data_IF_023035083822
#
_entry.id   IF_023035083822
#
_cell.length_a   1.000
_cell.length_b   1.000
_cell.length_c   1.000
_cell.angle_alpha   90.00
_cell.angle_beta   90.00
_cell.angle_gamma   90.00
#
_symmetry.space_group_name_H-M   'P 1'
#
loop_
_entity.id
_entity.type
_entity.pdbx_description
1 polymer ?
#
# COMPACT_ATOMS: atom_id res chain seq x y z
N UNK A 1 -18.76 -3.29 9.76
CA UNK A 1 -17.93 -2.21 9.13
C UNK A 1 -17.54 -1.89 10.62
N UNK A 2 -15.89 -2.06 10.98
CA UNK A 2 -15.53 -1.97 12.30
C UNK A 2 -15.13 0.03 12.30
N UNK A 3 -15.74 0.59 12.36
CA UNK A 3 -15.76 1.69 12.26
C UNK A 3 -15.94 2.69 13.64
N UNK A 4 -14.92 2.91 14.85
CA UNK A 4 -14.87 3.72 15.16
C UNK A 4 -15.07 5.53 15.36
N UNK A 5 -15.69 6.20 16.09
CA UNK A 5 -15.71 7.80 15.81
C UNK A 5 -14.12 8.28 16.64
N UNK A 6 -13.30 8.62 16.24
CA UNK A 6 -12.36 8.79 16.80
C UNK A 6 -12.20 10.71 17.19
N UNK A 7 -12.46 10.74 18.61
CA UNK A 7 -12.48 11.96 19.08
C UNK A 7 -11.30 13.20 18.63
N UNK A 8 -11.52 14.59 18.05
CA UNK A 8 -9.93 15.39 18.54
C UNK A 8 -9.69 15.64 19.76
N UNK A 9 -10.13 15.16 20.90
CA UNK A 9 -9.23 14.87 22.27
C UNK A 9 -8.95 13.86 21.89
N UNK A 10 -8.64 12.36 21.88
CA UNK A 10 -8.08 11.31 21.58
C UNK A 10 -6.73 12.03 20.71
N UNK A 11 -7.02 12.45 19.53
CA UNK A 11 -6.07 13.09 18.68
C UNK A 11 -5.09 13.48 19.17
N UNK A 12 -5.10 14.73 19.65
CA UNK A 12 -4.68 16.02 20.48
C UNK A 12 -3.63 15.02 21.92
N UNK A 13 -4.39 14.38 22.28
CA UNK A 13 -3.68 13.10 23.80
C UNK A 13 -2.78 12.80 22.61
N UNK A 14 -2.63 12.12 21.63
CA UNK A 14 -2.02 10.94 21.17
C UNK A 14 -0.65 12.14 20.69
N UNK A 15 -1.05 12.81 19.87
CA UNK A 15 0.22 14.03 19.79
C UNK A 15 1.02 14.42 21.00
N UNK A 16 0.07 14.87 22.16
CA UNK A 16 1.17 15.34 23.35
C UNK A 16 1.81 14.28 23.84
N UNK A 17 1.63 13.04 24.15
CA UNK A 17 1.97 11.32 24.64
C UNK A 17 3.26 11.66 23.40
N UNK A 18 3.10 11.58 22.47
CA UNK A 18 3.88 11.29 21.35
C UNK A 18 4.75 12.44 21.47
N UNK A 19 4.80 14.04 21.89
CA UNK A 19 5.97 14.56 21.88
C UNK A 19 6.89 14.49 23.17
N UNK A 20 6.28 13.87 24.34
CA UNK A 20 6.52 13.89 25.67
C UNK A 20 7.84 12.41 25.40
N UNK A 21 7.54 11.56 24.62
CA UNK A 21 7.98 10.69 24.11
C UNK A 21 9.14 11.12 23.14
N UNK A 22 8.96 12.03 22.49
CA UNK A 22 10.35 12.62 21.07
C UNK A 22 11.14 13.15 22.31
N UNK A 23 10.87 14.09 23.37
CA UNK A 23 11.67 14.57 24.22
C UNK A 23 12.19 14.20 25.89
N UNK A 24 11.74 12.97 25.94
CA UNK A 24 12.17 12.91 27.34
C UNK A 24 12.49 11.08 26.84
N UNK A 25 12.27 10.63 26.22
CA UNK A 25 12.66 8.66 26.30
C UNK A 25 13.33 8.86 25.00
N UNK A 26 12.98 9.54 23.87
CA UNK A 26 14.14 10.13 22.52
C UNK A 26 13.84 8.64 21.49
N UNK A 27 14.19 8.50 20.48
CA UNK A 27 14.36 7.92 19.38
C UNK A 27 15.75 7.02 19.16
N UNK A 28 16.52 6.05 18.59
CA UNK A 28 17.57 5.32 18.65
C UNK A 28 17.82 5.78 17.32
N UNK A 29 18.80 6.42 16.22
CA UNK A 29 19.34 6.57 14.97
C UNK A 29 20.95 5.93 15.05
N UNK A 30 20.80 4.67 14.44
CA UNK A 30 22.12 4.18 13.78
C UNK A 30 22.76 4.72 13.00
N UNK A 31 22.90 5.46 12.43
CA UNK A 31 23.62 6.25 11.02
C UNK A 31 24.57 7.60 11.78
N UNK A 32 25.46 7.22 11.64
CA UNK A 32 26.56 8.67 11.77
C UNK A 32 26.44 10.16 11.45
N UNK A 33 26.13 9.86 9.78
CA UNK A 33 25.69 11.20 9.18
C UNK A 33 24.29 12.00 9.75
N UNK A 34 23.38 11.33 9.90
CA UNK A 34 22.27 11.86 10.08
C UNK A 34 22.33 12.46 12.12
N UNK A 35 23.15 11.85 12.64
CA UNK A 35 23.53 12.33 13.77
C UNK A 35 24.31 13.43 14.52
N UNK A 36 25.20 13.59 13.34
CA UNK A 36 26.11 14.77 12.73
C UNK A 36 25.03 15.82 12.48
N UNK A 37 24.35 15.93 11.36
CA UNK A 37 22.97 16.41 11.12
C UNK A 37 22.67 17.30 11.93
N UNK A 38 21.79 16.67 12.72
CA UNK A 38 21.21 16.51 14.18
C UNK A 38 21.84 17.94 15.14
N UNK A 39 23.28 17.37 15.53
CA UNK A 39 24.15 17.88 16.32
C UNK A 39 23.70 19.70 15.22
N UNK A 40 24.14 19.59 14.46
CA UNK A 40 24.62 20.63 14.06
C UNK A 40 23.25 21.49 13.70
N UNK A 41 21.81 21.16 14.12
CA UNK A 41 21.15 21.85 13.70
C UNK A 41 20.47 21.90 15.14
N UNK A 42 21.41 22.01 16.17
CA UNK A 42 21.03 22.03 17.94
C UNK A 42 20.44 20.89 18.49
N UNK A 43 20.08 19.68 17.76
CA UNK A 43 19.12 18.96 18.29
C UNK A 43 20.03 17.66 19.37
N UNK A 44 19.35 17.63 20.61
CA UNK A 44 19.83 16.78 21.68
C UNK A 44 20.25 15.24 21.11
N UNK A 45 21.54 15.25 21.14
CA UNK A 45 21.85 13.30 20.65
C UNK A 45 23.13 13.17 21.91
N UNK A 46 22.88 12.11 22.30
CA UNK A 46 22.93 11.04 23.49
C UNK A 46 23.55 9.74 22.97
N UNK A 47 24.49 9.55 22.38
CA UNK A 47 25.13 8.37 21.72
C UNK A 47 24.45 8.42 20.32
N UNK A 48 23.73 7.47 20.16
CA UNK A 48 22.71 7.32 19.06
C UNK A 48 20.99 8.02 19.28
N UNK A 49 21.16 8.41 20.82
CA UNK A 49 20.06 8.74 21.22
C UNK A 49 19.37 9.95 20.83
N UNK A 50 18.57 9.97 20.19
CA UNK A 50 17.86 11.91 19.69
C UNK A 50 16.95 12.06 20.33
N UNK A 51 17.17 13.51 21.03
CA UNK A 51 15.62 14.35 21.50
C UNK A 51 15.15 15.19 20.86
N UNK A 52 13.91 15.04 20.51
CA UNK A 52 13.42 16.41 19.55
C UNK A 52 12.40 17.49 20.58
N UNK A 53 13.17 18.33 20.74
CA UNK A 53 11.81 19.49 21.62
C UNK A 53 10.95 19.79 20.80
N UNK A 54 9.89 19.80 21.87
CA UNK A 54 8.79 20.31 21.31
C UNK A 54 8.38 21.54 20.51
N UNK A 55 9.08 22.36 20.52
CA UNK A 55 9.30 23.53 19.84
C UNK A 55 9.77 23.36 18.19
N UNK A 56 10.75 22.93 18.54
CA UNK A 56 11.01 22.21 16.84
C UNK A 56 10.42 21.40 16.58
N UNK A 57 10.02 20.58 17.16
CA UNK A 57 8.97 19.34 16.76
C UNK A 57 7.62 20.01 15.54
N UNK A 58 7.41 21.42 16.53
CA UNK A 58 5.80 21.83 16.15
C UNK A 58 6.30 22.72 14.81
N UNK A 59 7.42 23.61 15.16
CA UNK A 59 8.35 24.53 13.64
C UNK A 59 8.66 23.65 12.34
N UNK A 60 8.74 22.03 12.60
CA UNK A 60 9.32 21.29 12.04
C UNK A 60 7.55 20.65 11.03
N UNK A 61 6.90 20.53 11.48
CA UNK A 61 5.57 20.06 11.04
C UNK A 61 4.71 21.05 10.27
N UNK A 62 5.08 22.52 10.63
CA UNK A 62 4.15 23.65 9.94
C UNK A 62 4.66 23.81 8.47
N UNK A 63 5.75 23.14 8.31
CA UNK A 63 6.16 23.06 6.27
C UNK A 63 6.16 21.68 6.13
N UNK A 64 5.01 20.85 6.16
CA UNK A 64 4.87 19.43 5.72
C UNK A 64 3.23 20.09 4.05
N UNK A 65 3.12 19.16 3.44
CA UNK A 65 2.74 19.31 2.29
C UNK A 65 1.43 18.17 2.20
N UNK A 66 0.18 18.82 2.00
CA UNK A 66 -0.98 18.26 2.05
C UNK A 66 -1.43 17.35 1.04
N UNK A 67 -0.50 17.70 -0.17
CA UNK A 67 -0.11 16.69 -1.37
C UNK A 67 0.96 17.02 -2.39
N UNK A 68 0.96 15.73 -3.13
CA UNK A 68 2.24 16.23 -4.17
C UNK A 68 2.04 14.86 -5.12
N UNK A 69 2.32 15.06 -6.52
CA UNK A 69 1.73 14.36 -7.56
C UNK A 69 3.51 14.07 -8.31
N UNK A 70 3.60 12.83 -8.22
CA UNK A 70 4.21 11.97 -8.57
C UNK A 70 4.52 11.73 -10.93
N UNK A 71 4.91 12.59 -11.04
CA UNK A 71 4.71 12.91 -12.60
C UNK A 71 6.15 11.99 -13.35
N UNK A 72 5.60 11.07 -14.35
CA UNK A 72 6.70 10.33 -15.12
C UNK A 72 6.34 10.91 -16.75
N UNK A 73 7.32 10.22 -17.32
CA UNK A 73 6.60 10.84 -19.13
C UNK A 73 5.43 9.65 -19.61
N UNK A 74 4.88 8.64 -18.70
CA UNK A 74 3.63 7.77 -19.11
C UNK A 74 2.33 8.17 -18.22
N UNK A 75 2.96 8.97 -16.69
CA UNK A 75 1.68 9.12 -15.62
C UNK A 75 2.15 10.04 -15.20
N UNK A 76 0.84 10.45 -14.79
CA UNK A 76 0.72 11.53 -13.47
C UNK A 76 -0.07 10.95 -12.26
N UNK A 77 0.36 10.76 -11.15
CA UNK A 77 -0.09 10.42 -9.48
C UNK A 77 -0.52 11.50 -8.88
N UNK A 78 -1.58 11.70 -8.59
CA UNK A 78 -1.46 12.40 -7.45
C UNK A 78 -2.25 11.64 -6.17
N UNK A 79 -1.25 12.26 -5.21
CA UNK A 79 -1.43 11.83 -3.67
C UNK A 79 -1.87 12.58 -2.61
N UNK A 80 -2.74 12.37 -1.61
CA UNK A 80 -3.27 13.42 -1.09
C UNK A 80 -4.15 14.33 -1.94
N UNK A 81 -4.85 15.38 -0.91
CA UNK A 81 -6.44 16.01 -1.11
C UNK A 81 -6.80 15.37 -2.61
N UNK A 82 -7.58 14.10 -2.10
CA UNK A 82 -8.54 13.46 -2.60
C UNK A 82 -7.61 12.44 -3.86
N UNK A 83 -6.16 12.54 -4.55
CA UNK A 83 -5.59 11.58 -5.17
C UNK A 83 -5.27 10.42 -3.76
N UNK A 84 -5.62 9.42 -4.94
CA UNK A 84 -4.81 7.92 -4.01
C UNK A 84 -3.72 7.07 -5.30
N UNK A 85 -3.13 7.39 -3.85
CA UNK A 85 -2.03 5.72 -4.69
C UNK A 85 -2.90 4.37 -4.34
N UNK A 86 -2.82 3.20 -5.23
CA UNK A 86 -2.91 1.91 -4.82
C UNK A 86 -1.29 0.87 -5.05
N UNK A 87 -1.05 0.54 -4.59
CA UNK A 87 0.25 -0.64 -4.80
C UNK A 87 -0.20 -2.17 -3.94
N UNK A 88 0.60 -2.97 -4.79
CA UNK A 88 0.35 -4.59 -4.56
C UNK A 88 1.47 -4.73 -3.13
N UNK A 89 1.90 -6.13 -3.61
CA UNK A 89 3.08 -6.42 -2.60
C UNK A 89 4.29 -5.45 -2.26
N UNK A 90 4.86 -6.05 -1.22
CA UNK A 90 6.10 -5.70 -1.37
C UNK A 90 6.51 -6.60 -0.01
N UNK A 91 7.97 -6.98 -0.75
CA UNK A 91 9.26 -8.05 0.17
C UNK A 91 8.28 -9.32 0.87
N UNK A 92 7.42 -9.80 -0.41
CA UNK A 92 7.01 -11.05 -0.64
C UNK A 92 8.00 -12.51 -0.50
N UNK A 93 8.35 -13.10 0.93
CA UNK A 93 9.56 -14.05 -0.02
C UNK A 93 9.05 -15.07 -0.13
N UNK A 94 7.68 -15.90 -0.47
CA UNK A 94 7.10 -16.87 -0.81
C UNK A 94 5.80 -16.37 -2.15
N UNK A 95 5.72 -17.39 -2.56
CA UNK A 95 4.49 -17.30 -3.60
C UNK A 95 3.39 -18.51 -3.01
N UNK A 96 2.69 -18.28 -3.25
CA UNK A 96 1.17 -19.65 -3.31
C UNK A 96 0.93 -20.03 -4.64
N UNK A 97 1.32 -21.45 -5.11
CA UNK A 97 1.20 -21.47 -6.88
C UNK A 97 0.26 -23.34 -6.79
N UNK A 98 -0.56 -23.69 -7.49
CA UNK A 98 -0.93 -24.75 -7.53
C UNK A 98 -1.19 -25.31 -5.72
N UNK A 99 -1.79 -24.43 -4.42
CA UNK A 99 -1.73 -24.79 -3.66
C UNK A 99 -0.42 -25.56 -2.77
N UNK A 100 0.30 -24.87 -3.36
CA UNK A 100 1.34 -25.30 -2.24
C UNK A 100 2.40 -23.69 -2.43
N UNK A 101 3.11 -23.59 -1.38
CA UNK A 101 4.12 -22.35 -0.95
C UNK A 101 5.45 -22.52 -1.23
N UNK A 102 5.79 -22.05 -2.14
CA UNK A 102 7.17 -21.67 -3.19
C UNK A 102 8.20 -20.71 -2.93
N UNK A 103 9.29 -20.96 -3.27
CA UNK A 103 10.02 -19.98 -3.41
C UNK A 103 10.17 -18.97 -4.87
N UNK A 104 9.88 -17.91 -4.99
CA UNK A 104 9.69 -17.37 -5.93
C UNK A 104 10.69 -17.06 -6.73
N UNK A 105 10.51 -16.81 -8.48
CA UNK A 105 11.57 -16.65 -9.41
C UNK A 105 11.62 -15.70 -10.31
N UNK A 106 12.35 -15.07 -11.06
CA UNK A 106 12.43 -13.51 -11.54
C UNK A 106 10.91 -13.75 -12.30
N UNK A 107 10.53 -15.25 -12.98
CA UNK A 107 9.36 -15.11 -13.74
C UNK A 107 8.33 -15.04 -12.64
N UNK A 108 8.01 -14.99 -11.46
CA UNK A 108 6.78 -14.26 -10.86
C UNK A 108 7.06 -13.39 -10.34
N UNK A 109 8.08 -12.92 -10.46
CA UNK A 109 8.13 -11.14 -10.38
C UNK A 109 7.77 -10.50 -11.50
N UNK A 110 7.81 -10.89 -12.49
CA UNK A 110 7.75 -10.69 -13.75
C UNK A 110 6.05 -10.63 -14.11
N UNK A 111 5.76 -12.16 -13.61
CA UNK A 111 4.20 -11.84 -13.70
C UNK A 111 3.43 -11.06 -13.13
N UNK A 112 3.80 -10.82 -11.40
CA UNK A 112 3.21 -10.14 -10.77
C UNK A 112 3.17 -8.54 -11.08
N UNK A 113 4.26 -8.45 -11.58
CA UNK A 113 4.32 -6.44 -12.45
C UNK A 113 3.42 -6.44 -13.60
N UNK A 114 3.13 -7.51 -14.42
CA UNK A 114 2.24 -7.53 -15.66
C UNK A 114 1.04 -7.38 -14.91
N UNK A 115 0.47 -8.36 -13.90
CA UNK A 115 -0.57 -7.91 -13.42
C UNK A 115 -1.14 -6.86 -12.64
N UNK A 116 -0.01 -5.97 -12.13
CA UNK A 116 -0.12 -4.77 -11.92
C UNK A 116 -0.13 -3.90 -12.67
N UNK A 117 0.33 -4.02 -13.99
CA UNK A 117 0.76 -3.04 -15.20
C UNK A 117 -0.89 -3.41 -15.95
N UNK A 118 -1.25 -4.59 -15.48
CA UNK A 118 -2.81 -4.69 -16.52
C UNK A 118 -4.17 -4.30 -15.31
N UNK A 119 -3.89 -4.08 -13.88
CA UNK A 119 -4.67 -3.61 -13.01
C UNK A 119 -5.53 -2.52 -13.47
N UNK A 120 -7.16 -2.24 -12.99
CA UNK A 120 -7.42 -1.09 -12.82
C UNK A 120 -7.22 0.29 -11.98
N UNK A 121 -7.09 -0.97 -10.90
CA UNK A 121 -6.85 -0.09 -9.16
C UNK A 121 -5.67 0.09 -8.73
N UNK A 122 -4.83 -1.09 -9.28
CA UNK A 122 -3.13 -0.60 -9.23
C UNK A 122 -2.89 0.84 -9.98
N UNK A 123 -2.06 1.96 -9.41
CA UNK A 123 -1.24 3.27 -9.92
C UNK A 123 -0.21 3.57 -10.02
N UNK A 124 0.75 2.47 -8.92
CA UNK A 124 1.62 2.53 -8.74
C UNK A 124 2.35 1.22 -8.53
N UNK A 125 3.17 0.89 -9.17
CA UNK A 125 4.03 -0.43 -9.05
C UNK A 125 5.67 -0.70 -8.16
N UNK A 126 5.16 -1.56 -7.23
CA UNK A 126 6.81 -1.58 -6.13
C UNK A 126 7.83 -2.30 -6.81
N UNK A 127 8.85 -2.20 -6.84
CA UNK A 127 10.18 -2.15 -6.99
C UNK A 127 10.35 -3.56 -5.88
N UNK A 128 10.81 -3.46 -4.64
CA UNK A 128 10.49 -4.32 -3.91
C UNK A 128 9.37 -5.42 -3.91
N UNK A 129 8.42 -5.30 -4.22
CA UNK A 129 7.58 -6.36 -4.33
C UNK A 129 7.80 -7.61 -4.30
N UNK A 130 7.95 -9.07 -5.12
CA UNK A 130 8.32 -10.18 -4.76
C UNK A 130 9.61 -10.44 -4.74
N UNK A 131 9.96 -11.43 -3.72
CA UNK A 131 11.51 -11.41 -3.74
C UNK A 131 11.42 -12.70 -5.09
N UNK A 132 12.84 -12.90 -5.79
CA UNK A 132 13.37 -13.39 -7.00
C UNK A 132 14.90 -13.86 -6.23
N UNK A 133 14.59 -15.33 -6.03
CA UNK A 133 15.45 -16.17 -5.75
C UNK A 133 16.59 -16.86 -7.13
N UNK A 134 16.19 -16.19 -7.91
CA UNK A 134 17.11 -16.46 -9.33
C UNK A 134 17.55 -15.64 -9.47
N UNK A 135 17.46 -14.43 -8.92
CA UNK A 135 18.79 -12.75 -9.45
C UNK A 135 20.12 -12.88 -9.19
N UNK A 136 20.74 -12.48 -9.68
CA UNK A 136 21.97 -12.69 -9.56
C UNK A 136 22.46 -11.60 -8.01
N UNK A 137 23.56 -12.22 -6.93
CA UNK A 137 23.82 -11.81 -6.23
C UNK A 137 24.61 -9.97 -6.50
N UNK A 138 23.93 -8.98 -5.42
CA UNK A 138 24.60 -7.31 -5.77
C UNK A 138 24.07 -6.79 -6.53
N UNK A 139 23.24 -7.28 -7.63
CA UNK A 139 22.33 -6.34 -8.53
C UNK A 139 20.58 -6.99 -8.06
N UNK A 140 20.25 -7.55 -7.38
CA UNK A 140 18.55 -8.05 -7.14
C UNK A 140 18.05 -6.71 -7.25
N UNK A 141 18.09 -5.56 -6.40
CA UNK A 141 17.51 -4.16 -6.43
C UNK A 141 17.21 -3.11 -7.72
N UNK A 142 18.89 -2.71 -8.39
CA UNK A 142 18.67 -3.00 -9.63
C UNK A 142 17.88 -3.71 -11.04
N UNK A 143 17.83 -4.70 -10.73
CA UNK A 143 17.60 -5.95 -12.01
C UNK A 143 15.60 -5.72 -11.61
N UNK A 144 15.52 -5.62 -10.65
CA UNK A 144 14.38 -5.86 -10.45
C UNK A 144 13.39 -4.10 -10.59
N UNK A 145 13.75 -3.17 -10.31
CA UNK A 145 13.95 -1.89 -11.03
C UNK A 145 13.96 -2.24 -12.94
N UNK A 146 14.98 -2.09 -13.09
CA UNK A 146 14.72 -2.48 -14.83
C UNK A 146 13.24 -3.15 -15.31
N UNK A 147 13.43 -4.43 -14.51
CA UNK A 147 11.85 -5.40 -14.70
C UNK A 147 10.79 -4.62 -14.92
N UNK A 148 10.81 -3.97 -13.30
CA UNK A 148 9.57 -3.09 -13.49
C UNK A 148 9.49 -2.35 -14.65
N UNK A 149 10.15 -1.78 -14.88
CA UNK A 149 10.13 -0.25 -15.81
C UNK A 149 9.86 -1.02 -17.30
N UNK A 150 10.35 -2.42 -17.25
CA UNK A 150 10.51 -2.86 -18.96
C UNK A 150 8.69 -3.67 -18.97
N UNK A 151 8.30 -3.54 -17.66
CA UNK A 151 6.71 -4.74 -17.85
C UNK A 151 5.88 -3.83 -16.78
N UNK A 152 6.39 -2.14 -17.29
CA UNK A 152 5.34 -1.03 -16.40
C UNK A 152 5.52 0.33 -16.89
N UNK A 153 4.30 0.66 -17.34
CA UNK A 153 4.99 2.26 -17.14
C UNK A 153 4.29 2.85 -16.28
N UNK A 154 3.59 2.17 -15.53
CA UNK A 154 2.92 3.03 -13.94
C UNK A 154 4.44 4.09 -13.15
N UNK A 155 4.24 4.48 -12.94
CA UNK A 155 5.36 5.13 -11.19
C UNK A 155 5.89 4.40 -10.44
N UNK A 156 6.63 4.06 -9.91
CA UNK A 156 7.34 3.22 -8.86
C UNK A 156 7.86 3.66 -7.79
N UNK A 157 7.63 2.90 -6.92
CA UNK A 157 8.12 2.74 -5.32
C UNK A 157 9.43 2.12 -5.75
N UNK A 158 10.62 2.78 -5.91
CA UNK A 158 12.04 2.41 -6.10
C UNK A 158 12.17 1.44 -4.76
N UNK A 159 13.72 1.33 -5.21
CA UNK A 159 14.43 0.44 -4.03
C UNK A 159 14.48 0.71 -2.76
N UNK A 160 14.18 0.11 -1.44
CA UNK A 160 14.68 0.52 0.04
C UNK A 160 15.37 -0.17 0.82
N UNK A 161 15.87 -0.98 0.18
CA UNK A 161 17.04 -2.42 0.97
C UNK A 161 17.76 -1.62 1.59
N UNK A 162 18.49 -0.89 0.84
CA UNK A 162 19.65 -0.22 1.31
C UNK A 162 20.20 1.00 0.67
N UNK A 163 20.97 2.37 1.26
CA UNK A 163 21.06 3.96 0.97
C UNK A 163 21.59 3.54 -0.56
N UNK A 164 22.71 2.33 -1.25
CA UNK A 164 23.27 2.09 -2.51
C UNK A 164 22.06 1.85 -3.29
N UNK A 165 21.55 0.52 -2.75
CA UNK A 165 20.42 0.29 -3.51
C UNK A 165 19.38 1.19 -4.12
N UNK A 166 18.79 1.95 -3.17
CA UNK A 166 17.99 2.86 -3.65
C UNK A 166 18.66 4.27 -3.82
N UNK A 167 19.57 4.69 -3.77
CA UNK A 167 20.36 5.67 -4.74
C UNK A 167 20.86 5.13 -6.30
N UNK A 168 20.89 3.63 -6.56
CA UNK A 168 21.07 3.41 -7.88
C UNK A 168 19.43 3.12 -8.33
N UNK A 169 18.85 2.89 -7.90
CA UNK A 169 17.54 2.41 -8.25
C UNK A 169 17.04 3.97 -8.75
N UNK A 170 16.83 5.09 -7.66
CA UNK A 170 16.36 6.52 -7.96
C UNK A 170 17.48 6.87 -9.69
N UNK A 171 18.71 6.66 -9.65
CA UNK A 171 19.27 7.37 -10.63
C UNK A 171 19.02 6.88 -12.23
N UNK A 172 18.99 5.60 -12.33
CA UNK A 172 18.45 4.43 -13.34
C UNK A 172 16.59 4.85 -13.92
N UNK A 173 16.19 5.26 -12.78
CA UNK A 173 14.65 5.87 -13.28
C UNK A 173 14.57 6.63 -13.49
N UNK A 174 15.90 7.76 -13.17
CA UNK A 174 15.82 9.12 -13.77
C UNK A 174 16.12 9.30 -15.13
N UNK A 175 17.47 8.32 -15.46
CA UNK A 175 18.19 7.74 -16.29
C UNK A 175 17.01 7.73 -17.44
N UNK A 176 16.46 7.18 -17.28
CA UNK A 176 15.79 6.00 -17.96
C UNK A 176 14.56 6.90 -18.56
N UNK A 177 13.81 7.72 -17.85
CA UNK A 177 12.63 8.96 -18.29
C UNK A 177 12.77 9.59 -18.91
N UNK A 178 14.25 10.43 -18.61
CA UNK A 178 14.37 11.91 -18.87
C UNK A 178 14.08 13.04 -18.56
N UNK A 179 13.50 13.40 -19.66
CA UNK A 179 12.35 14.27 -18.83
C UNK A 179 10.86 13.51 -18.00
N UNK A 180 10.68 14.35 -16.67
CA UNK A 180 10.02 14.38 -15.90
C UNK A 180 9.63 15.14 -14.86
N UNK A 181 8.75 15.35 -13.53
CA UNK A 181 8.53 16.20 -12.70
C UNK A 181 9.35 16.10 -11.96
N UNK A 182 9.44 16.88 -10.63
CA UNK A 182 9.91 17.20 -9.46
C UNK A 182 10.34 15.86 -8.62
N UNK A 183 8.98 15.14 -8.95
CA UNK A 183 9.13 13.64 -7.98
C UNK A 183 8.49 12.80 -9.36
N UNK A 184 8.66 11.51 -9.11
CA UNK A 184 8.81 10.77 -9.84
C UNK A 184 9.24 9.20 -9.85
N UNK A 185 9.50 9.19 -8.30
CA UNK A 185 9.37 7.71 -7.61
C UNK A 185 9.03 8.35 -5.95
N UNK A 186 8.92 6.88 -5.56
CA UNK A 186 8.44 7.46 -3.98
C UNK A 186 9.15 6.22 -3.09
N UNK A 187 9.77 6.31 -2.13
CA UNK A 187 10.17 5.40 -1.17
C UNK A 187 9.29 4.88 -0.19
N UNK A 188 9.61 3.63 0.47
CA UNK A 188 8.41 3.20 1.72
C UNK A 188 9.69 2.89 2.91
N UNK A 189 9.69 3.73 3.84
CA UNK A 189 10.80 3.17 5.07
C UNK A 189 9.98 3.36 6.05
N UNK A 190 10.52 1.81 6.59
CA UNK A 190 9.78 1.35 7.80
C UNK A 190 11.00 1.86 9.21
N UNK A 191 10.21 2.18 10.17
CA UNK A 191 10.91 2.19 11.58
C UNK A 191 11.06 0.77 12.09
N UNK A 192 11.94 0.63 12.62
CA UNK A 192 12.19 -1.08 13.47
C UNK A 192 11.04 -0.28 15.01
N UNK A 193 10.55 -0.94 15.42
CA UNK A 193 9.65 -0.33 17.00
C UNK A 193 10.67 -1.53 18.16
N UNK A 194 11.06 -1.10 18.93
CA UNK A 194 10.55 0.61 19.17
C UNK A 194 11.25 1.38 19.37
N UNK A 195 11.21 2.21 18.47
CA UNK A 195 11.72 3.52 18.33
C UNK A 195 13.46 3.65 18.18
N UNK A 196 13.35 2.95 16.68
CA UNK A 196 14.78 2.84 16.53
C UNK A 196 14.54 2.64 14.61
N UNK A 197 15.66 3.83 13.93
CA UNK A 197 16.24 3.69 12.84
C UNK A 197 17.54 3.01 13.01
N UNK A 198 17.44 2.04 11.89
CA UNK A 198 18.78 1.07 11.71
C UNK A 198 19.33 2.07 11.07
N UNK A 199 20.79 1.52 10.57
CA UNK A 199 21.99 2.10 9.65
C UNK A 199 20.90 2.34 7.87
N UNK A 200 20.34 1.32 7.77
CA UNK A 200 20.40 1.31 6.82
C UNK A 200 18.94 1.75 6.24
N UNK A 201 17.94 1.46 7.10
CA UNK A 201 16.62 2.56 6.88
C UNK A 201 17.05 3.68 6.82
N UNK A 202 17.86 4.53 7.41
CA UNK A 202 18.35 5.83 7.42
C UNK A 202 18.71 6.11 6.26
N UNK A 203 19.59 5.33 5.62
CA UNK A 203 20.87 5.56 4.82
C UNK A 203 19.81 5.57 3.05
N UNK A 204 18.95 4.58 2.97
CA UNK A 204 17.16 4.52 2.11
C UNK A 204 16.81 6.01 2.47
N UNK A 205 16.08 6.31 3.38
CA UNK A 205 15.65 7.31 3.41
C UNK A 205 16.48 8.64 2.91
N UNK A 206 17.28 8.63 3.53
CA UNK A 206 18.53 9.81 2.89
C UNK A 206 18.49 10.25 1.18
N UNK A 207 18.74 8.78 1.00
CA UNK A 207 18.98 8.60 -0.90
C UNK A 207 17.59 9.44 -1.32
N UNK A 208 16.49 8.94 -0.80
CA UNK A 208 15.24 9.93 -1.53
C UNK A 208 15.52 11.21 -0.93
N UNK A 209 15.73 11.79 0.19
CA UNK A 209 15.56 13.24 0.58
C UNK A 209 16.69 13.68 0.17
N UNK A 210 17.60 13.57 0.23
CA UNK A 210 18.77 13.88 -0.55
C UNK A 210 18.58 14.84 -2.36
N UNK A 211 17.46 13.47 -2.68
CA UNK A 211 17.10 13.93 -4.17
C UNK A 211 15.99 14.41 -4.18
N UNK A 212 15.05 15.14 -3.47
CA UNK A 212 13.93 15.43 -3.06
C UNK A 212 12.93 14.92 -3.26
N UNK A 213 12.93 13.59 -3.32
CA UNK A 213 11.88 12.72 -3.65
C UNK A 213 11.21 12.20 -2.41
N UNK A 214 9.72 11.89 -2.46
CA UNK A 214 8.98 11.76 -1.20
C UNK A 214 9.45 10.45 -1.06
N UNK A 215 9.05 10.29 0.53
CA UNK A 215 8.95 9.08 1.44
C UNK A 215 7.60 8.75 2.03
N UNK A 216 7.09 7.73 2.10
CA UNK A 216 6.46 6.84 3.57
C UNK A 216 7.18 6.50 4.58
N UNK A 217 6.64 7.64 5.62
CA UNK A 217 7.63 7.01 6.88
C UNK A 217 6.40 5.78 7.25
N UNK A 218 6.73 4.98 8.10
CA UNK A 218 5.33 3.79 8.10
C UNK A 218 6.25 3.22 9.40
N UNK A 219 5.17 2.55 10.43
CA UNK A 219 5.83 1.68 11.49
C UNK A 219 5.13 0.32 11.28
N UNK A 220 5.16 -0.59 11.86
CA UNK A 220 5.22 -2.15 11.83
C UNK A 220 4.85 -2.85 13.09
N UNK A 221 4.14 -2.03 13.92
CA UNK A 221 4.61 -2.12 15.52
C UNK A 221 3.43 -3.82 15.79
N UNK A 222 3.73 -4.53 16.77
CA UNK A 222 2.85 -5.34 17.31
C UNK A 222 3.07 -5.45 18.80
N UNK A 223 1.30 -5.12 19.71
CA UNK A 223 1.00 -4.69 20.98
C UNK A 223 1.60 -6.25 21.61
N UNK A 224 2.08 -5.70 23.01
CA UNK A 224 3.26 -6.89 23.46
C UNK A 224 3.92 -7.42 23.12
N UNK A 225 4.86 -7.01 21.79
CA UNK A 225 5.89 -7.40 21.42
C UNK A 225 6.77 -6.32 21.09
N UNK A 226 6.57 -5.47 20.48
CA UNK A 226 7.54 -4.28 19.93
C UNK A 226 7.06 -2.90 20.18
N UNK A 227 5.33 -2.71 20.61
CA UNK A 227 4.98 -1.88 21.53
C UNK A 227 4.22 -2.41 22.56
N UNK A 228 3.59 -1.26 23.65
CA UNK A 228 2.85 -1.62 24.88
C UNK A 228 1.90 -2.51 24.15
N UNK A 229 1.22 -3.53 25.29
CA UNK A 229 0.19 -3.76 24.74
C UNK A 229 -1.35 -3.85 24.56
N UNK A 230 -1.30 -2.56 25.30
CA UNK A 230 -2.44 -1.66 25.26
C UNK A 230 -2.43 -1.13 23.66
N UNK A 231 -4.01 -0.63 22.92
CA UNK A 231 -3.97 -0.17 22.36
C UNK A 231 -3.74 1.37 22.09
N UNK A 232 -3.77 2.31 23.22
CA UNK A 232 -3.60 3.71 23.56
C UNK A 232 -2.19 4.07 23.55
N UNK A 233 -1.23 2.80 24.19
CA UNK A 233 0.18 2.67 24.52
C UNK A 233 0.79 2.84 22.91
N UNK A 234 0.11 1.69 22.31
CA UNK A 234 1.14 1.42 20.74
C UNK A 234 0.46 2.14 19.68
N UNK A 235 -0.45 3.07 19.87
CA UNK A 235 -0.81 4.40 18.88
C UNK A 235 -0.11 5.40 19.05
N UNK A 236 0.33 5.72 20.16
CA UNK A 236 0.68 6.92 21.21
C UNK A 236 2.59 6.64 20.70
N UNK A 237 3.17 5.00 21.09
CA UNK A 237 4.31 4.90 20.45
C UNK A 237 4.52 4.86 18.71
N UNK A 238 3.81 4.43 18.46
CA UNK A 238 3.84 4.42 16.33
C UNK A 238 3.72 5.90 16.15
N UNK A 239 2.92 6.62 16.78
CA UNK A 239 3.15 7.93 16.02
C UNK A 239 4.22 8.81 16.66
N UNK A 240 5.30 8.31 17.62
CA UNK A 240 5.92 9.19 18.38
C UNK A 240 7.39 8.50 17.26
N UNK A 241 7.13 7.18 16.63
CA UNK A 241 8.33 6.13 15.66
C UNK A 241 7.70 7.10 14.19
N UNK A 242 6.92 7.26 14.04
CA UNK A 242 6.77 7.85 12.32
C UNK A 242 7.00 9.21 12.67
N UNK A 243 6.77 10.41 13.38
CA UNK A 243 7.12 11.77 13.91
C UNK A 243 8.87 12.05 13.65
N UNK A 244 9.63 11.08 14.36
CA UNK A 244 10.75 11.11 14.36
C UNK A 244 11.41 11.11 12.92
N UNK A 245 11.05 9.99 12.54
CA UNK A 245 11.50 9.75 10.81
C UNK A 245 10.84 11.36 9.94
N UNK A 246 9.83 11.65 10.16
CA UNK A 246 9.43 12.53 9.31
C UNK A 246 10.48 13.93 9.85
N UNK A 247 10.59 14.31 11.13
CA UNK A 247 11.52 14.95 11.29
C UNK A 247 12.73 14.96 11.13
N UNK A 248 13.44 13.96 10.70
CA UNK A 248 14.42 13.41 10.32
C UNK A 248 14.71 13.98 8.58
N UNK A 249 13.67 13.92 7.94
CA UNK A 249 13.18 14.14 6.50
C UNK A 249 13.03 15.94 6.35
N UNK A 250 12.61 16.23 7.79
CA UNK A 250 12.22 17.73 7.41
C UNK A 250 13.62 18.88 8.14
N UNK A 251 14.69 18.24 8.30
CA UNK A 251 15.80 18.59 9.12
C UNK A 251 17.32 18.51 8.04
N UNK A 252 16.75 17.59 7.38
CA UNK A 252 17.40 17.22 6.03
C UNK A 252 17.30 18.03 4.79
N UNK A 253 16.04 18.00 4.60
CA UNK A 253 15.22 18.29 3.08
C UNK A 253 14.22 19.20 3.74
N UNK A 254 13.89 20.42 4.12
CA UNK A 254 12.57 21.13 4.43
C UNK A 254 11.96 21.33 3.11
N UNK A 255 10.33 20.60 3.82
CA UNK A 255 9.59 20.51 2.17
C UNK A 255 9.27 19.99 1.52
N UNK A 256 10.54 18.37 1.74
CA UNK A 256 10.26 17.48 1.04
C UNK A 256 8.95 16.58 1.38
N UNK A 257 8.00 16.07 0.58
CA UNK A 257 6.80 15.67 0.76
C UNK A 257 6.79 13.97 1.31
N UNK A 258 5.90 13.85 2.48
CA UNK A 258 5.94 12.54 3.34
C UNK A 258 4.75 12.35 3.70
N UNK A 259 4.69 11.05 3.29
CA UNK A 259 3.39 10.14 3.61
C UNK A 259 3.50 9.55 5.36
N UNK A 260 2.59 9.94 5.85
CA UNK A 260 1.95 9.13 7.20
C UNK A 260 1.97 7.90 7.05
N UNK A 261 2.53 6.84 7.37
CA UNK A 261 2.56 5.32 7.38
C UNK A 261 2.52 4.21 8.29
N UNK A 262 1.23 3.16 8.53
CA UNK A 262 0.94 2.02 9.17
C UNK A 262 0.46 0.86 9.06
N UNK A 263 1.60 0.00 9.61
CA UNK A 263 0.83 -1.19 9.43
C UNK A 263 1.01 -1.94 10.43
N UNK A 264 0.44 -1.68 11.77
CA UNK A 264 0.12 -2.09 13.06
C UNK A 264 -0.68 -3.57 13.23
N UNK A 265 0.43 -4.36 13.40
CA UNK A 265 -0.59 -5.82 13.37
C UNK A 265 -1.44 -5.62 14.94
N UNK A 266 -2.11 -6.67 14.99
CA UNK A 266 -2.22 -7.41 16.80
C UNK A 266 -1.60 -8.50 16.72
N UNK A 267 -1.73 -9.10 18.03
CA UNK A 267 -0.67 -10.18 18.16
C UNK A 267 -1.37 -11.48 19.02
N UNK A 268 -0.97 -12.49 18.84
CA UNK A 268 -1.48 -13.83 19.59
C UNK A 268 -0.19 -14.15 20.83
N UNK A 269 -0.55 -13.10 21.78
CA UNK A 269 0.72 -13.87 22.83
C UNK A 269 0.86 -14.66 23.50
N UNK A 270 0.25 -15.99 23.24
CA UNK A 270 0.20 -17.35 23.70
C UNK A 270 1.21 -18.13 22.85
N UNK A 271 1.71 -17.27 21.60
CA UNK A 271 2.16 -17.99 20.08
C UNK A 271 3.17 -16.91 20.00
N UNK A 272 3.27 -15.88 20.32
CA UNK A 272 4.21 -15.19 20.35
C UNK A 272 3.97 -14.68 18.55
N UNK A 273 3.28 -14.64 17.58
CA UNK A 273 3.02 -14.13 16.45
C UNK A 273 2.35 -13.37 16.17
N UNK A 274 2.68 -12.48 15.24
CA UNK A 274 1.43 -10.87 15.01
C UNK A 274 0.57 -11.59 14.26
N UNK A 275 -0.53 -10.78 13.82
CA UNK A 275 -1.83 -11.10 13.53
C UNK A 275 -2.18 -9.67 12.75
N UNK A 276 -2.34 -10.15 11.61
CA UNK A 276 -2.64 -8.72 10.35
C UNK A 276 -3.92 -8.64 10.35
N UNK A 277 -4.36 -9.01 11.06
CA UNK A 277 -6.01 -8.50 10.60
C UNK A 277 -6.74 -8.56 11.76
N UNK A 278 -8.12 -8.09 12.56
CA UNK A 278 -8.36 -8.14 13.56
C UNK A 278 -8.97 -6.83 13.59
N UNK A 279 -10.27 -6.52 15.33
CA UNK A 279 -10.49 -5.01 15.13
C UNK A 279 -9.61 -4.12 15.92
N UNK A 280 -8.63 -4.90 16.69
CA UNK A 280 -7.92 -3.62 16.88
C UNK A 280 -7.16 -3.12 16.13
N UNK A 281 -6.54 -4.12 14.54
CA UNK A 281 -5.74 -3.59 12.92
C UNK A 281 -6.54 -2.30 12.89
N UNK A 282 -8.13 -2.76 12.61
CA UNK A 282 -9.01 -1.75 12.28
C UNK A 282 -8.62 -0.71 12.83
N UNK A 283 -9.05 -0.48 14.13
CA UNK A 283 -8.82 0.34 15.30
C UNK A 283 -7.15 1.22 14.95
N UNK A 284 -6.23 0.66 14.42
CA UNK A 284 -4.88 1.52 14.51
C UNK A 284 -5.07 1.60 12.72
N UNK A 285 -5.69 1.88 11.84
CA UNK A 285 -5.75 2.10 10.78
C UNK A 285 -6.39 3.58 10.83
N UNK A 286 -7.52 3.72 11.67
CA UNK A 286 -8.38 5.43 11.65
C UNK A 286 -7.95 5.93 12.24
N UNK A 287 -6.55 5.35 13.84
CA UNK A 287 -6.14 6.14 14.25
C UNK A 287 -4.77 7.06 13.54
N UNK A 288 -4.19 5.91 12.59
CA UNK A 288 -3.40 6.24 11.63
C UNK A 288 -3.66 7.64 10.75
N UNK A 289 -4.77 7.07 10.21
CA UNK A 289 -5.77 8.09 9.24
C UNK A 289 -5.97 9.36 9.70
N UNK A 290 -6.56 9.13 11.44
CA UNK A 290 -6.51 11.07 12.08
C UNK A 290 -5.37 11.42 12.28
N UNK A 291 -4.35 10.69 12.71
CA UNK A 291 -2.99 11.53 13.20
C UNK A 291 -2.50 12.11 11.91
N UNK A 292 -2.58 11.51 10.36
CA UNK A 292 -2.07 12.26 9.65
C UNK A 292 -2.90 13.41 8.98
N UNK A 293 -4.29 12.94 9.16
CA UNK A 293 -4.90 14.30 9.18
C UNK A 293 -5.05 15.38 9.62
N UNK A 294 -4.83 15.30 11.30
CA UNK A 294 -3.93 16.43 11.88
C UNK A 294 -2.94 17.04 11.64
N UNK A 295 -2.09 16.11 10.95
CA UNK A 295 -0.72 16.90 10.96
C UNK A 295 -0.66 17.35 9.03
N UNK A 296 -1.80 17.26 8.62
CA UNK A 296 -2.35 17.91 7.46
C UNK A 296 -1.36 17.08 6.25
N UNK A 297 -1.07 15.91 6.01
CA UNK A 297 -0.43 15.16 5.13
C UNK A 297 -0.64 13.93 4.77
N UNK A 298 -0.46 13.24 3.84
CA UNK A 298 -1.21 12.05 3.23
C UNK A 298 -0.98 11.27 3.68
N UNK A 299 -1.72 10.07 4.39
CA UNK A 299 -1.77 8.72 4.74
C UNK A 299 -1.61 7.70 4.08
N UNK A 300 -0.92 6.24 4.89
CA UNK A 300 -0.62 5.09 4.06
C UNK A 300 -1.29 4.24 5.20
N UNK A 301 -2.45 3.47 5.03
CA UNK A 301 -2.74 2.05 5.99
C UNK A 301 -3.27 1.37 5.13
N UNK A 302 -3.23 0.21 5.96
CA UNK A 302 -4.42 -0.97 5.47
C UNK A 302 -3.52 -1.67 3.75
N UNK A 303 -4.36 -2.83 3.72
CA UNK A 303 -4.30 -3.17 2.17
C UNK A 303 -5.20 -4.35 2.28
N UNK A 304 -4.92 -5.58 1.70
CA UNK A 304 -5.87 -6.90 1.65
C UNK A 304 -4.77 -7.86 2.75
N UNK A 305 -5.11 -7.87 3.88
CA UNK A 305 -3.93 -7.93 4.89
C UNK A 305 -5.15 -9.68 5.18
N UNK A 306 -4.13 -10.62 5.13
CA UNK A 306 -4.64 -11.72 5.79
C UNK A 306 -3.62 -12.58 6.31
N UNK A 307 -3.36 -13.47 7.31
CA UNK A 307 -2.87 -14.02 7.83
C UNK A 307 -3.34 -15.64 7.50
N UNK A 308 -4.11 -16.05 6.58
CA UNK A 308 -4.25 -17.49 5.82
C UNK A 308 -3.16 -17.79 5.42
N UNK A 309 -3.06 -18.96 5.00
CA UNK A 309 -1.90 -19.73 4.44
C UNK A 309 -2.24 -20.83 3.32
N UNK A 310 -3.38 -20.48 2.63
CA UNK A 310 -4.80 -21.42 1.40
C UNK A 310 -5.71 -20.03 1.61
N UNK A 311 -6.00 -20.04 -0.04
CA UNK A 311 -7.39 -19.41 -0.16
C UNK A 311 -8.72 -19.98 0.09
N UNK A 312 -9.09 -20.08 1.21
CA UNK A 312 -10.05 -20.71 1.83
C UNK A 312 -11.11 -19.48 2.51
N UNK A 313 -12.28 -19.87 3.46
CA UNK A 313 -12.58 -18.88 4.15
C UNK A 313 -12.19 -17.86 4.90
N UNK A 314 -11.26 -18.50 5.66
CA UNK A 314 -10.29 -17.50 6.43
C UNK A 314 -9.62 -16.32 5.67
N UNK A 315 -9.13 -16.65 4.57
CA UNK A 315 -8.67 -15.64 3.64
C UNK A 315 -9.34 -14.73 3.30
N UNK A 316 -10.33 -15.36 2.91
CA UNK A 316 -11.76 -14.31 2.43
C UNK A 316 -11.81 -13.62 3.17
N UNK A 317 -12.52 -13.84 4.48
CA UNK A 317 -12.90 -13.18 5.80
C UNK A 317 -12.05 -12.10 6.39
N UNK A 318 -10.76 -12.68 6.17
CA UNK A 318 -9.75 -11.38 7.24
C UNK A 318 -9.62 -10.11 6.09
N UNK A 319 -9.37 -10.65 4.66
CA UNK A 319 -9.08 -9.56 3.35
C UNK A 319 -10.48 -8.76 3.44
N UNK A 320 -11.30 -9.31 3.34
CA UNK A 320 -12.70 -8.63 3.81
C UNK A 320 -12.71 -7.12 4.42
N UNK A 321 -12.31 -7.80 5.18
CA UNK A 321 -12.60 -6.83 6.85
C UNK A 321 -11.38 -6.11 6.59
N UNK A 322 -10.17 -6.41 6.20
CA UNK A 322 -9.28 -5.18 5.87
C UNK A 322 -9.13 -4.56 5.17
N UNK A 323 -9.25 -4.61 3.71
CA UNK A 323 -9.43 -4.23 2.80
C UNK A 323 -10.87 -2.87 2.58
N UNK A 324 -11.97 -3.65 3.28
CA UNK A 324 -13.55 -2.81 3.30
C UNK A 324 -12.61 -1.64 4.44
N UNK A 325 -12.36 -2.00 5.36
CA UNK A 325 -11.75 -1.17 6.30
C UNK A 325 -10.66 -0.38 5.64
N UNK A 326 -9.84 -0.60 5.17
CA UNK A 326 -8.56 0.15 4.74
C UNK A 326 -9.15 1.66 3.70
N UNK A 327 -10.82 1.33 2.90
CA UNK A 327 -11.54 1.99 1.96
C UNK A 327 -11.76 3.13 2.91
N UNK A 328 -12.85 2.55 3.66
CA UNK A 328 -13.55 3.24 4.71
C UNK A 328 -12.71 4.06 5.59
N UNK A 329 -11.36 4.70 5.63
CA UNK A 329 -10.69 5.15 6.38
C UNK A 329 -10.50 6.10 5.37
N UNK A 330 -10.80 6.28 4.15
CA UNK A 330 -10.15 7.36 3.05
C UNK A 330 -8.83 7.95 3.35
N UNK A 331 -7.94 6.50 3.18
CA UNK A 331 -7.02 7.09 2.94
C UNK A 331 -5.94 6.91 1.72
N UNK A 332 -4.92 8.32 1.87
CA UNK A 332 -4.59 8.33 0.24
C UNK A 332 -3.34 7.36 -0.17
N UNK A 333 -3.00 6.70 0.57
CA UNK A 333 -1.74 6.24 0.24
C UNK A 333 -2.13 4.16 0.66
N UNK A 334 -2.50 3.55 -0.80
CA UNK A 334 -3.31 2.21 0.03
C UNK A 334 -1.92 0.65 0.14
N UNK A 335 -1.20 0.39 0.23
CA UNK A 335 -0.33 -0.38 -0.03
C UNK A 335 -0.40 -1.73 0.57
N UNK A 336 -0.15 -2.87 0.04
CA UNK A 336 -0.47 -4.16 -0.11
C UNK A 336 -2.07 -4.61 0.07
N UNK A 337 -2.39 -4.02 -1.40
CA UNK A 337 -3.91 -4.07 -1.85
C UNK A 337 -4.06 -5.15 -2.40
N UNK A 338 -2.88 -6.10 -2.87
CA UNK A 338 -3.93 -7.10 -3.53
C UNK A 338 -2.98 -8.77 -3.42
N UNK A 339 -3.22 -9.74 -3.15
CA UNK A 339 -2.28 -10.85 -3.05
C UNK A 339 -1.46 -11.26 -2.19
N UNK A 340 -1.85 -10.61 -0.98
CA UNK A 340 -0.93 -10.92 0.17
C UNK A 340 -1.33 -11.88 1.48
N UNK A 341 -0.91 -13.03 1.57
CA UNK A 341 -1.07 -13.77 2.51
C UNK A 341 -0.01 -13.77 4.11
N UNK A 342 -0.62 -14.50 4.61
CA UNK A 342 0.64 -15.16 5.65
C UNK A 342 0.92 -13.66 6.40
N UNK A 343 0.56 -12.87 6.76
CA UNK A 343 0.76 -11.77 7.65
C UNK A 343 2.18 -11.23 6.54
N UNK A 344 2.06 -11.13 5.52
CA UNK A 344 2.66 -10.39 3.80
C UNK A 344 3.95 -11.24 3.84
N UNK A 345 4.17 -12.39 3.91
CA UNK A 345 5.08 -13.18 3.65
C UNK A 345 4.29 -14.40 2.25
N UNK A 346 3.69 -14.37 2.20
CA UNK A 346 3.25 -14.89 0.93
C UNK A 346 2.60 -14.27 0.05
N UNK A 347 2.68 -14.37 -1.39
CA UNK A 347 1.95 -13.83 -2.50
C UNK A 347 1.20 -14.32 -3.14
N UNK A 348 0.02 -14.22 -3.89
CA UNK A 348 -0.79 -15.17 -4.63
C UNK A 348 -1.27 -14.36 -5.36
N UNK A 349 -0.86 -14.56 -7.07
CA UNK A 349 -1.59 -13.95 -8.42
C UNK A 349 -3.54 -14.49 -8.04
N UNK A 350 -3.80 -15.59 -7.74
CA UNK A 350 -5.58 -15.97 -7.69
C UNK A 350 -5.56 -14.98 -6.35
N UNK A 351 -5.21 -15.04 -5.26
CA UNK A 351 -5.72 -14.15 -4.48
C UNK A 351 -5.79 -12.22 -5.08
N UNK A 352 -5.03 -11.81 -5.33
CA UNK A 352 -4.83 -10.64 -6.23
C UNK A 352 -6.20 -10.69 -7.02
N UNK A 353 -6.53 -11.76 -8.44
CA UNK A 353 -7.87 -10.71 -8.61
C UNK A 353 -9.34 -11.37 -7.81
N UNK A 354 -8.88 -12.19 -7.04
CA UNK A 354 -10.40 -12.46 -5.97
C UNK A 354 -10.24 -10.95 -4.66
N UNK A 355 -9.11 -10.39 -4.30
CA UNK A 355 -9.10 -9.05 -3.85
C UNK A 355 -9.68 -8.01 -4.99
N UNK A 356 -9.21 -8.38 -6.26
CA UNK A 356 -10.02 -6.91 -7.22
C UNK A 356 -10.93 -7.17 -7.45
N UNK A 357 -12.17 -8.52 -7.08
CA UNK A 357 -13.05 -8.76 -7.37
C UNK A 357 -13.92 -7.79 -6.11
N UNK A 358 -13.74 -7.97 -4.96
CA UNK A 358 -14.04 -7.53 -3.58
C UNK A 358 -14.12 -5.94 -3.89
N UNK A 359 -12.94 -5.70 -4.65
CA UNK A 359 -12.85 -4.04 -4.46
C UNK A 359 -14.20 -3.36 -5.74
N UNK A 360 -14.19 -4.14 -6.84
CA UNK A 360 -15.08 -3.94 -7.74
C UNK A 360 -16.37 -3.95 -7.33
N UNK A 361 -16.62 -4.83 -6.44
CA UNK A 361 -18.20 -4.57 -5.70
C UNK A 361 -17.97 -3.26 -4.48
N UNK A 362 -16.83 -2.85 -4.01
CA UNK A 362 -17.07 -1.94 -3.20
C UNK A 362 -17.21 -0.37 -4.03
N UNK A 363 -16.63 -0.39 -5.01
CA UNK A 363 -16.50 0.60 -6.18
C UNK A 363 -17.75 0.67 -6.84
N UNK A 364 -18.54 -0.05 -7.28
CA UNK A 364 -19.66 -0.30 -7.33
C UNK A 364 -20.80 0.37 -7.31
N UNK A 365 -20.76 0.92 -5.97
CA UNK A 365 -21.54 1.61 -4.87
C UNK A 365 -21.42 2.85 -4.88
N UNK A 366 -19.87 3.19 -4.99
CA UNK A 366 -19.33 4.55 -4.62
C UNK A 366 -19.76 5.43 -5.94
N UNK A 367 -20.52 6.90 -4.98
CA UNK A 367 -20.71 7.79 -6.41
C UNK A 367 -21.39 7.50 -6.99
N UNK A 368 -22.71 6.85 -6.51
CA UNK A 368 -24.20 6.42 -7.36
C UNK A 368 -24.89 7.64 -6.70
N UNK A 369 -25.77 8.45 -7.85
CA UNK A 369 -26.96 9.35 -7.09
C UNK A 369 -27.89 8.15 -6.82
N UNK A 370 -28.35 7.10 -6.72
CA UNK A 370 -29.17 6.13 -6.63
C UNK A 370 -31.15 6.95 -6.25
N UNK A 371 -30.78 8.12 -6.03
CA UNK A 371 -31.90 8.71 -5.69
C UNK A 371 -32.52 9.93 -5.96
N UNK A 372 -32.79 9.59 -7.56
CA UNK A 372 -33.07 11.11 -8.11
C UNK A 372 -34.66 10.79 -8.74
N UNK A 373 -35.19 11.60 -9.18
CA UNK A 373 -36.60 11.70 -9.93
C UNK A 373 -36.39 11.10 -11.23
N UNK A 374 -35.31 10.79 -12.41
CA UNK A 374 -35.40 9.76 -13.07
C UNK A 374 -35.07 8.51 -12.97
N UNK A 375 -34.03 8.45 -11.74
CA UNK A 375 -33.34 6.97 -11.24
C UNK A 375 -34.89 7.01 -10.62
N UNK A 376 -35.57 6.82 -9.69
CA UNK A 376 -36.96 6.54 -9.29
C UNK A 376 -37.80 5.77 -10.08
N UNK A 377 -37.95 6.10 -11.58
CA UNK A 377 -38.69 5.46 -12.55
C UNK A 377 -40.38 5.14 -12.23
N UNK A 378 -40.99 5.94 -11.57
CA UNK A 378 -42.13 6.19 -11.38
C UNK A 378 -43.10 5.84 -12.57
N UNK A 379 -42.94 6.40 -13.38
CA UNK A 379 -44.11 5.74 -14.41
C UNK A 379 -43.73 4.39 -14.81
N UNK A 380 -42.78 3.79 -14.68
CA UNK A 380 -43.14 2.49 -14.64
C UNK A 380 -43.57 1.48 -13.46
N UNK A 381 -43.26 1.58 -12.34
CA UNK A 381 -43.83 1.77 -11.05
C UNK A 381 -45.60 1.36 -11.07
N UNK A 382 -45.92 2.73 -11.90
CA UNK A 382 -47.69 2.73 -12.46
C UNK A 382 -47.93 1.66 -13.64
N UNK A 383 -47.66 1.52 -14.50
CA UNK A 383 -47.31 0.72 -15.60
C UNK A 383 -47.62 -0.52 -15.09
N UNK A 384 -46.42 -1.13 -14.32
CA UNK A 384 -46.37 -2.41 -13.36
C UNK A 384 -47.58 -2.54 -12.93
N UNK A 385 -47.52 -1.88 -11.57
CA UNK A 385 -48.46 -1.79 -10.45
C UNK A 385 -48.72 -3.15 -9.63
N UNK A 386 -49.73 -3.36 -9.04
CA UNK A 386 -49.11 -4.29 -8.00
C UNK A 386 -49.65 -5.79 -7.90
N UNK A 387 -48.34 -6.26 -7.81
CA UNK A 387 -48.52 -7.81 -8.60
C UNK A 387 -48.22 -7.94 -9.80
N UNK A 388 -47.44 -7.51 -10.61
CA UNK A 388 -47.05 -7.39 -12.10
C UNK A 388 -45.04 -7.69 -11.87
N UNK A 389 -44.88 -7.82 -12.83
CA UNK A 389 -43.09 -8.26 -13.05
C UNK A 389 -42.56 -7.26 -14.00
N UNK A 390 -41.56 -6.72 -13.54
CA UNK A 390 -40.94 -5.87 -14.18
C UNK A 390 -39.82 -6.08 -14.95
N UNK A 391 -39.74 -7.81 -15.04
CA UNK A 391 -38.89 -8.52 -16.06
C UNK A 391 -39.07 -8.38 -17.69
N UNK A 392 -39.71 -7.52 -17.83
CA UNK A 392 -40.43 -7.86 -19.20
C UNK A 392 -40.50 -6.06 -20.02
N UNK A 393 -40.32 -5.07 -18.67
CA UNK A 393 -39.81 -3.96 -19.15
C UNK A 393 -38.71 -3.74 -19.90
N UNK A 394 -39.10 -2.81 -20.79
CA UNK A 394 -37.78 -2.25 -21.96
C UNK A 394 -36.51 -1.65 -20.45
N UNK A 395 -36.62 -1.31 -19.66
CA UNK A 395 -35.86 0.07 -18.97
C UNK A 395 -35.07 -1.29 -17.83
N UNK A 396 -35.58 -2.50 -17.94
CA UNK A 396 -35.15 -3.70 -17.09
C UNK A 396 -34.16 -3.56 -17.91
N UNK A 397 -34.47 -4.05 -19.30
CA UNK A 397 -33.38 -5.38 -20.32
C UNK A 397 -31.92 -4.07 -20.75
N UNK A 398 -32.54 -2.40 -20.41
CA UNK A 398 -31.28 -1.41 -21.05
C UNK A 398 -30.31 -1.09 -19.66
N UNK A 399 -31.12 -1.40 -18.29
CA UNK A 399 -30.29 -1.01 -17.26
C UNK A 399 -29.76 -2.32 -16.31
N UNK A 400 -30.11 -3.21 -16.47
CA UNK A 400 -29.73 -4.06 -15.59
C UNK A 400 -28.07 -4.55 -15.34
N UNK A 401 -27.25 -4.39 -16.39
CA UNK A 401 -26.17 -4.63 -16.66
C UNK A 401 -25.30 -2.90 -15.86
N UNK A 402 -26.01 -1.94 -15.86
CA UNK A 402 -25.14 -0.72 -15.67
C UNK A 402 -25.90 -0.31 -13.76
N UNK A 403 -26.34 -1.16 -13.92
CA UNK A 403 -27.13 -0.56 -12.38
C UNK A 403 -27.03 -1.75 -11.05
N UNK A 404 -26.60 -2.70 -11.70
CA UNK A 404 -26.59 -4.02 -10.36
C UNK A 404 -25.24 -4.55 -10.65
N UNK A 405 -23.94 -4.71 -9.66
CA UNK A 405 -22.81 -5.03 -9.59
C UNK A 405 -22.73 -7.05 -10.50
N UNK A 406 -22.53 -7.19 -10.97
CA UNK A 406 -22.02 -8.32 -12.11
C UNK A 406 -21.04 -9.06 -11.14
N UNK A 407 -20.83 -10.07 -10.69
CA UNK A 407 -19.49 -10.65 -10.24
C UNK A 407 -19.24 -11.67 -11.27
N UNK A 408 -17.75 -11.86 -11.96
CA UNK A 408 -16.94 -11.91 -12.36
C UNK A 408 -16.60 -13.39 -11.86
N UNK A 409 -15.81 -13.63 -10.97
CA UNK A 409 -15.49 -14.74 -9.90
C UNK A 409 -16.44 -15.34 -9.58
N UNK A 410 -17.38 -14.13 -8.38
CA UNK A 410 -18.21 -15.26 -7.41
C UNK A 410 -19.27 -15.73 -8.37
N UNK A 411 -19.62 -17.25 -7.81
CA UNK A 411 -20.90 -17.48 -8.36
C UNK A 411 -22.23 -17.08 -8.05
N UNK A 412 -22.81 -16.67 -9.10
CA UNK A 412 -24.45 -16.31 -8.87
C UNK A 412 -25.45 -17.55 -9.27
N UNK A 413 -24.77 -18.36 -9.89
CA UNK A 413 -25.80 -19.37 -10.82
C UNK A 413 -26.78 -20.12 -9.23
N UNK A 414 -27.57 -20.44 -10.19
CA UNK A 414 -28.75 -21.46 -9.24
C UNK A 414 -27.70 -22.44 -8.97
N UNK A 415 -28.37 -23.29 -7.61
CA UNK A 415 -27.60 -24.80 -7.80
C UNK A 415 -27.81 -25.55 -8.82
N UNK A 416 -28.64 -25.57 -9.52
CA UNK A 416 -28.67 -26.92 -10.22
C UNK A 416 -27.64 -26.46 -11.78
N UNK A 417 -27.71 -24.98 -12.30
CA UNK A 417 -27.31 -24.74 -13.51
C UNK A 417 -25.45 -24.92 -12.71
N UNK A 418 -24.96 -24.41 -11.26
CA UNK A 418 -23.78 -25.06 -11.32
C UNK A 418 -23.49 -26.15 -11.29
N UNK A 419 -24.31 -27.19 -10.65
CA UNK A 419 -24.08 -28.20 -10.60
C UNK A 419 -23.73 -29.21 -12.65
N UNK A 420 -24.55 -28.57 -12.88
CA UNK A 420 -24.28 -28.62 -14.43
C UNK A 420 -22.93 -28.19 -15.19
N UNK A 421 -22.62 -27.41 -14.78
CA UNK A 421 -21.54 -26.66 -15.19
C UNK A 421 -20.31 -27.35 -14.45
N UNK A 422 -20.51 -28.30 -13.41
CA UNK A 422 -19.08 -29.13 -12.85
C UNK A 422 -19.02 -28.64 -11.67
N UNK A 423 -20.02 -28.10 -11.08
CA UNK A 423 -19.33 -27.12 -9.74
C UNK A 423 -18.23 -26.25 -9.66
N UNK A 424 -17.61 -25.50 -10.41
CA UNK A 424 -16.37 -24.68 -10.83
C UNK A 424 -16.57 -24.04 -9.23
N UNK A 425 -15.45 -23.97 -8.53
CA UNK A 425 -14.53 -23.00 -7.44
C UNK A 425 -14.52 -21.74 -7.95
N UNK A 426 -14.36 -20.95 -6.94
CA UNK A 426 -13.63 -19.70 -7.42
C UNK A 426 -12.48 -19.26 -7.54
N UNK A 427 -11.57 -20.63 -6.94
CA UNK A 427 -9.93 -20.76 -6.91
C UNK A 427 -9.93 -21.14 -8.40
N UNK A 428 -10.32 -22.34 -8.93
CA UNK A 428 -10.41 -22.42 -10.24
C UNK A 428 -10.58 -21.38 -11.95
N UNK A 429 -11.58 -20.36 -11.55
CA UNK A 429 -12.06 -19.00 -11.93
C UNK A 429 -10.80 -18.21 -11.98
N UNK A 430 -10.26 -18.07 -10.77
CA UNK A 430 -9.05 -17.18 -10.41
C UNK A 430 -8.10 -17.47 -11.32
N UNK A 431 -7.76 -18.43 -10.68
CA UNK A 431 -6.58 -19.55 -11.92
C UNK A 431 -6.50 -18.73 -13.44
N UNK A 432 -7.85 -19.56 -13.85
CA UNK A 432 -8.35 -18.95 -15.04
C UNK A 432 -7.91 -17.80 -15.86
N UNK A 433 -9.00 -16.39 -14.79
CA UNK A 433 -8.82 -15.20 -15.04
C UNK A 433 -7.17 -14.66 -14.96
N UNK A 434 -6.50 -15.08 -13.86
CA UNK A 434 -4.69 -15.07 -13.72
C UNK A 434 -3.82 -15.38 -15.27
N UNK A 435 -4.67 -16.76 -15.90
CA UNK A 435 -3.65 -17.34 -17.21
C UNK A 435 -4.21 -16.20 -18.37
N UNK A 436 -5.68 -15.77 -18.56
CA UNK A 436 -6.06 -15.00 -19.86
C UNK A 436 -5.24 -13.44 -19.62
N UNK A 437 -5.33 -13.02 -18.39
CA UNK A 437 -4.83 -11.69 -17.94
C UNK A 437 -3.34 -12.11 -18.69
N UNK A 438 -2.30 -12.77 -18.12
CA UNK A 438 -0.97 -12.93 -18.29
C UNK A 438 -1.06 -12.82 -20.18
N UNK A 439 -1.69 -13.99 -21.16
CA UNK A 439 -1.68 -13.59 -21.83
C UNK A 439 -1.93 -12.96 -22.97
N UNK A 440 -2.78 -12.10 -22.36
CA UNK A 440 -3.27 -11.10 -23.19
C UNK A 440 -2.84 -9.74 -22.72
N UNK A 441 -1.75 -10.03 -21.99
CA UNK A 441 -0.61 -8.51 -21.86
C UNK A 441 0.42 -8.16 -23.08
N UNK A 442 0.40 -7.13 -22.72
CA UNK A 442 1.13 -6.41 -24.20
C UNK A 442 2.41 -5.49 -23.69
N UNK A 443 3.32 -5.85 -24.24
CA UNK A 443 4.71 -5.21 -23.62
C UNK A 443 4.84 -3.72 -23.79
N UNK A 444 5.26 -3.00 -22.80
CA UNK A 444 5.33 -1.76 -23.18
C UNK A 444 5.84 -1.18 -24.24
N UNK A 445 5.77 0.01 -25.16
CA UNK A 445 6.43 0.30 -26.31
C UNK A 445 7.51 1.37 -26.10
N UNK A 446 9.02 1.57 -25.56
CA UNK A 446 9.77 2.57 -25.58
C UNK A 446 10.29 3.10 -26.68
N UNK A 447 11.32 3.96 -26.63
CA UNK A 447 11.95 4.93 -27.31
C UNK A 447 13.37 3.62 -27.65
N UNK A 448 13.95 3.63 -28.47
CA UNK A 448 15.76 3.62 -28.88
C UNK A 448 16.91 3.38 -27.81
N UNK A 449 16.89 4.61 -26.71
CA UNK A 449 17.19 4.88 -25.63
C UNK A 449 16.85 4.14 -24.54
N UNK A 450 15.74 4.25 -24.36
CA UNK A 450 15.27 3.25 -23.31
C UNK A 450 15.08 1.82 -23.61
N UNK A 451 15.06 1.10 -25.13
CA UNK A 451 14.93 -0.07 -25.08
C UNK A 451 16.67 -0.88 -25.04
N UNK A 452 17.70 0.44 -25.31
CA UNK A 452 18.68 0.02 -25.16
C UNK A 452 19.41 -0.54 -23.88
N UNK A 453 18.78 0.79 -23.14
CA UNK A 453 18.90 0.96 -21.21
C UNK A 453 18.69 -0.29 -20.56
N UNK A 454 17.64 -0.83 -20.98
CA UNK A 454 17.02 -2.39 -20.73
C UNK A 454 17.45 -3.44 -20.91
N UNK A 455 17.95 -3.64 -22.19
CA UNK A 455 18.72 -4.60 -22.40
C UNK A 455 20.10 -5.34 -22.49
N UNK A 456 20.76 -3.81 -21.96
CA UNK A 456 22.32 -3.81 -21.63
C UNK A 456 22.39 -4.47 -19.81
N UNK A 457 21.72 -3.99 -19.21
CA UNK A 457 21.68 -4.60 -17.84
C UNK A 457 20.60 -5.93 -17.65
N UNK A 458 19.76 -6.28 -18.81
CA UNK A 458 19.27 -7.59 -18.94
C UNK A 458 19.87 -8.79 -19.59
N UNK A 459 20.55 -8.22 -20.36
CA UNK A 459 22.22 -9.41 -20.91
C UNK A 459 22.50 -9.81 -19.78
N UNK A 460 22.10 -9.76 -18.29
CA UNK A 460 23.28 -10.38 -17.24
C UNK A 460 22.24 -11.32 -16.79
N UNK A 461 20.63 -11.22 -17.24
CA UNK A 461 19.77 -12.81 -16.87
C UNK A 461 20.24 -13.53 -17.83
#
# INVERSE_FOLDING_TARGET
MLVKKIKDSEVQMIHEKSLEILESVGVNFEHREILEVFKKRGIRVDGQRVYFERSLTEELLRGLKPSFTIETPFASLKIGDGGKAVSTASGAMTILKDGEICTPTVKDYIDGTKMDETSHFVNLCCVPGIYASDLPDGKVELLKTVLSLKYSQKPLIASCETGKSAAESIEFIRAFYGEMGEYFTIGVENVISPLRYSREDVAATLAYVKRNQPVVITCCSAPGMTSPITVGGTVVQNNAEVLAGILMTQVVNPGVPVVYGNVTYSADMRKAVPISWGPEVAVFMQYAKAMADFYGIPSRVGGSLSGAKQLDWQDGAETAVSLMTTFDCDTDFIFHAFGEMDCLNVFSLEKYVLDEELLEARFSVENCDYITEEAIHMDMIRRVGPGGTYMLEDETLELYQKELFHPKLFNSEIYHNWKQLGMPSVILKAQEMVRERLDAYRLPVYDKRQTQMLDELLAIL
#
